data_IF_620219338262
#
_entry.id   IF_620219338262
#
_cell.length_a   1.000
_cell.length_b   1.000
_cell.length_c   1.000
_cell.angle_alpha   90.00
_cell.angle_beta   90.00
_cell.angle_gamma   90.00
#
_symmetry.space_group_name_H-M   'P 1'
#
loop_
_entity.id
_entity.type
_entity.pdbx_description
1 polymer ?
#
# COMPACT_ATOMS: atom_id res chain seq x y z
N UNK A 1 -25.55 56.55 33.48
CA UNK A 1 -24.45 57.42 34.37
C UNK A 1 -25.03 56.24 35.79
N UNK A 2 -23.88 55.75 36.21
CA UNK A 2 -23.43 55.49 38.15
C UNK A 2 -22.56 54.41 38.28
N UNK A 3 -21.29 54.83 38.68
CA UNK A 3 -20.23 53.72 39.15
C UNK A 3 -20.64 52.73 39.62
N UNK A 4 -19.88 52.03 40.04
CA UNK A 4 -19.66 51.14 41.42
C UNK A 4 -17.32 51.13 41.17
N UNK A 5 -16.49 51.71 41.59
CA UNK A 5 -16.24 51.51 42.98
C UNK A 5 -15.38 50.17 42.96
N UNK A 6 -14.04 50.33 42.36
CA UNK A 6 -12.89 50.51 43.06
C UNK A 6 -12.32 49.01 44.09
N UNK A 7 -11.50 48.31 43.40
CA UNK A 7 -9.92 48.25 44.72
C UNK A 7 -8.84 48.04 43.92
N UNK A 8 -8.15 49.23 44.45
CA UNK A 8 -6.78 49.29 44.25
C UNK A 8 -5.70 48.95 45.61
N UNK A 9 -4.69 48.50 45.98
CA UNK A 9 -3.91 48.97 46.79
C UNK A 9 -3.51 47.53 47.48
N UNK A 10 -2.12 47.11 47.43
CA UNK A 10 -1.02 47.49 48.41
C UNK A 10 0.08 46.95 47.78
N UNK A 11 1.17 47.76 47.50
CA UNK A 11 2.80 47.49 46.99
C UNK A 11 3.42 46.69 48.14
N UNK A 12 4.43 46.19 47.72
CA UNK A 12 5.61 45.46 48.60
C UNK A 12 6.76 44.80 47.99
N UNK A 13 7.70 45.02 47.52
CA UNK A 13 9.31 45.81 48.40
C UNK A 13 10.42 45.14 47.37
N UNK A 14 10.95 46.31 47.40
CA UNK A 14 12.70 46.71 47.05
C UNK A 14 12.90 45.48 45.84
N UNK A 15 14.59 46.18 45.39
CA UNK A 15 15.53 47.29 45.25
C UNK A 15 15.96 46.84 44.35
N UNK A 16 16.70 47.98 43.55
CA UNK A 16 17.46 47.52 42.21
C UNK A 16 18.91 46.74 43.15
N UNK A 17 20.25 45.58 42.33
CA UNK A 17 21.01 45.83 41.23
C UNK A 17 21.47 45.03 40.65
N UNK A 18 21.75 45.91 39.27
CA UNK A 18 22.81 45.03 38.47
C UNK A 18 22.99 43.58 38.40
N UNK A 19 22.75 42.92 37.36
CA UNK A 19 23.65 43.08 36.18
C UNK A 19 23.48 42.21 34.76
N UNK A 20 23.26 42.50 33.93
CA UNK A 20 23.52 41.76 32.11
C UNK A 20 25.04 41.08 32.89
N UNK A 21 25.13 40.32 31.40
CA UNK A 21 24.37 39.32 31.04
C UNK A 21 24.82 37.67 30.92
N UNK A 22 23.80 36.87 30.68
CA UNK A 22 23.72 35.77 29.80
C UNK A 22 22.96 34.77 30.21
N UNK A 23 22.28 33.86 29.17
CA UNK A 23 22.00 32.24 29.47
C UNK A 23 20.09 32.45 29.63
N UNK A 24 19.28 33.37 28.86
CA UNK A 24 17.94 33.19 28.19
C UNK A 24 18.22 31.73 27.21
N UNK A 25 18.43 29.85 27.89
CA UNK A 25 18.72 29.13 27.05
C UNK A 25 17.16 29.20 27.67
N UNK A 26 16.21 29.40 26.61
CA UNK A 26 14.91 29.03 26.16
C UNK A 26 15.53 27.38 25.77
N UNK A 27 15.15 26.29 26.26
CA UNK A 27 15.44 24.92 25.65
C UNK A 27 15.33 25.03 24.14
N UNK A 28 16.50 25.29 23.48
CA UNK A 28 16.74 25.18 21.69
C UNK A 28 15.86 23.63 21.71
N UNK A 29 14.96 23.76 20.96
CA UNK A 29 13.60 22.80 20.74
C UNK A 29 14.69 21.71 19.77
N UNK A 30 14.22 20.67 20.31
CA UNK A 30 15.82 20.08 18.83
C UNK A 30 15.81 20.29 17.70
N UNK A 31 16.67 20.92 17.28
CA UNK A 31 16.81 21.14 16.46
C UNK A 31 16.65 20.19 14.99
N UNK A 32 15.43 19.97 14.04
CA UNK A 32 15.22 18.91 13.26
C UNK A 32 16.61 18.39 12.69
N UNK A 33 17.38 17.76 12.09
CA UNK A 33 18.59 17.22 11.29
C UNK A 33 18.26 17.78 10.40
N UNK A 34 19.85 18.28 9.93
CA UNK A 34 19.87 18.90 8.39
C UNK A 34 19.79 17.89 7.72
N UNK A 35 18.87 17.66 6.22
CA UNK A 35 19.16 16.75 5.42
C UNK A 35 20.89 16.81 4.91
N UNK A 36 21.40 15.45 5.44
CA UNK A 36 22.66 15.10 5.11
C UNK A 36 23.06 14.60 4.21
N UNK A 37 21.85 13.93 3.28
CA UNK A 37 21.99 12.88 2.19
C UNK A 37 20.64 12.78 2.03
N UNK A 38 20.33 12.80 0.73
CA UNK A 38 18.83 12.16 -0.31
C UNK A 38 18.92 10.82 -0.21
N UNK A 39 18.72 10.14 1.37
CA UNK A 39 18.51 8.79 1.71
C UNK A 39 17.24 8.79 2.68
N UNK A 40 16.44 7.74 1.64
CA UNK A 40 15.08 7.51 2.62
C UNK A 40 15.00 7.72 4.34
N UNK A 41 16.11 7.14 4.98
CA UNK A 41 16.17 7.28 6.50
C UNK A 41 16.35 8.86 7.01
N UNK A 42 16.74 10.13 5.95
CA UNK A 42 17.16 11.00 5.98
C UNK A 42 15.55 11.99 6.30
N UNK A 43 14.95 11.32 4.62
CA UNK A 43 13.26 11.96 4.65
C UNK A 43 12.46 11.39 5.61
N UNK A 44 12.74 10.43 6.30
CA UNK A 44 11.82 9.96 6.86
C UNK A 44 12.40 11.02 8.65
N UNK A 45 13.28 11.21 8.89
CA UNK A 45 13.67 11.97 10.15
C UNK A 45 12.97 12.96 10.11
N UNK A 46 13.08 13.56 9.07
CA UNK A 46 12.41 15.20 8.78
C UNK A 46 11.06 15.72 8.67
N UNK A 47 10.46 14.35 8.03
CA UNK A 47 9.13 14.19 7.97
C UNK A 47 8.23 14.06 9.73
N UNK A 48 9.51 13.09 10.42
CA UNK A 48 8.57 12.83 11.21
C UNK A 48 9.39 14.08 12.64
N UNK A 49 10.19 15.24 12.26
CA UNK A 49 10.35 15.91 12.70
C UNK A 49 9.46 17.55 12.68
N UNK A 50 8.64 17.68 11.66
CA UNK A 50 7.96 18.49 10.90
C UNK A 50 8.40 19.47 10.00
N UNK A 51 9.17 18.54 8.92
CA UNK A 51 10.02 19.12 8.01
C UNK A 51 9.73 18.51 6.93
N UNK A 52 7.82 18.27 6.81
CA UNK A 52 7.21 17.96 6.09
C UNK A 52 7.65 18.16 4.48
N UNK A 53 8.07 19.70 3.88
CA UNK A 53 8.69 19.95 2.46
C UNK A 53 10.15 19.30 2.27
N UNK A 54 10.61 19.78 3.21
CA UNK A 54 12.10 18.98 2.75
C UNK A 54 12.75 17.48 2.47
N UNK A 55 11.47 16.71 3.50
CA UNK A 55 10.67 15.42 3.18
C UNK A 55 10.24 14.87 1.88
N UNK A 56 9.51 15.81 1.51
CA UNK A 56 8.42 15.57 0.41
C UNK A 56 9.51 15.73 -0.94
N UNK A 57 10.30 16.89 -0.95
CA UNK A 57 11.29 17.23 -2.14
C UNK A 57 12.62 16.10 -2.34
N UNK A 58 12.98 15.35 -1.10
CA UNK A 58 14.04 14.00 -1.27
C UNK A 58 13.01 12.69 -1.79
N UNK A 59 11.64 12.58 -1.26
CA UNK A 59 11.18 11.35 -1.88
C UNK A 59 11.01 11.50 -2.94
N UNK A 60 10.28 12.79 -3.27
CA UNK A 60 9.99 13.61 -5.11
C UNK A 60 11.12 12.93 -5.95
N UNK A 61 12.56 13.53 -5.79
CA UNK A 61 13.58 13.47 -6.70
C UNK A 61 14.14 12.10 -6.03
N UNK A 62 14.00 11.24 -5.23
CA UNK A 62 14.42 9.68 -5.41
C UNK A 62 13.48 9.27 -6.12
N UNK A 63 12.02 9.21 -6.16
CA UNK A 63 10.73 8.76 -7.18
C UNK A 63 11.58 8.86 -8.37
N UNK A 64 11.88 10.32 -8.83
CA UNK A 64 12.19 10.49 -9.91
C UNK A 64 13.64 9.60 -10.51
N UNK A 65 14.33 9.45 -9.57
CA UNK A 65 15.21 8.39 -9.91
C UNK A 65 15.26 6.90 -9.85
N UNK A 66 13.42 6.87 -10.01
CA UNK A 66 13.13 5.04 -9.75
C UNK A 66 13.71 4.82 -8.36
N UNK A 67 13.80 5.32 -7.47
CA UNK A 67 14.26 4.46 -6.38
C UNK A 67 13.30 3.93 -5.56
N UNK A 68 13.49 2.96 -5.63
CA UNK A 68 11.91 1.62 -4.73
C UNK A 68 11.46 2.58 -3.18
N UNK A 69 12.80 2.78 -2.91
CA UNK A 69 12.29 3.55 -1.07
C UNK A 69 11.59 4.80 -1.13
N UNK A 70 12.53 5.63 -1.39
CA UNK A 70 12.29 6.88 -1.82
C UNK A 70 11.02 7.22 -2.54
N UNK A 71 10.25 5.80 -3.11
CA UNK A 71 8.98 6.24 -4.27
C UNK A 71 8.09 5.89 -2.97
N UNK A 72 8.17 4.90 -2.52
CA UNK A 72 7.05 4.21 -1.10
C UNK A 72 6.79 5.35 -0.62
N UNK A 73 8.37 6.37 0.33
CA UNK A 73 7.70 7.28 0.94
C UNK A 73 7.56 8.35 0.22
N UNK A 74 7.15 8.67 -0.55
CA UNK A 74 7.05 9.83 -1.69
C UNK A 74 5.38 9.27 -2.06
N UNK A 75 5.17 8.09 -1.84
CA UNK A 75 3.46 7.69 -2.32
C UNK A 75 2.90 7.79 -0.86
N UNK A 76 3.37 7.52 0.29
CA UNK A 76 3.08 7.59 1.37
C UNK A 76 2.46 9.15 2.00
N UNK A 77 3.37 10.17 1.67
CA UNK A 77 3.47 11.56 1.96
C UNK A 77 2.25 12.18 1.04
N UNK A 78 1.86 11.87 -0.29
CA UNK A 78 1.10 11.99 -1.35
C UNK A 78 -0.44 11.56 -0.58
N UNK A 79 -0.52 10.62 -0.03
CA UNK A 79 -1.40 9.78 0.12
C UNK A 79 -2.08 10.75 1.76
N UNK A 80 -0.97 10.87 2.23
CA UNK A 80 -0.87 11.87 3.62
C UNK A 80 -1.49 13.54 3.10
N UNK A 81 -1.35 14.02 2.12
CA UNK A 81 -1.74 15.20 1.69
C UNK A 81 -3.30 15.17 1.07
N UNK A 82 -3.68 13.38 0.97
CA UNK A 82 -4.70 13.76 -0.22
C UNK A 82 -4.54 13.20 -1.66
N UNK A 83 -3.75 13.44 -1.96
CA UNK A 83 -2.81 13.59 -3.80
C UNK A 83 -2.82 12.72 -4.13
N UNK A 84 -3.15 11.43 -4.18
CA UNK A 84 -2.91 9.60 -4.10
C UNK A 84 -3.29 9.62 -6.00
N UNK A 85 -3.04 10.83 -6.74
CA UNK A 85 -3.41 10.32 -8.09
C UNK A 85 -2.02 11.15 -8.94
N UNK A 86 -1.42 11.96 -7.98
CA UNK A 86 0.18 12.35 -8.31
C UNK A 86 0.81 11.29 -7.86
N UNK A 87 1.98 10.78 -8.71
CA UNK A 87 2.80 9.61 -8.33
C UNK A 87 2.19 8.25 -8.94
N UNK A 88 0.91 8.53 -9.51
CA UNK A 88 0.29 6.83 -10.42
C UNK A 88 1.10 6.32 -10.87
N UNK A 89 1.73 6.98 -11.64
CA UNK A 89 2.58 6.63 -12.95
C UNK A 89 4.03 5.76 -12.55
N UNK A 90 4.31 6.22 -11.25
CA UNK A 90 5.39 6.03 -10.74
C UNK A 90 4.88 4.77 -9.47
N UNK A 91 4.58 4.67 -9.11
CA UNK A 91 3.40 3.44 -8.84
C UNK A 91 3.15 2.37 -9.48
N UNK A 92 2.86 2.66 -10.70
CA UNK A 92 2.70 1.16 -11.53
C UNK A 92 3.53 0.73 -12.39
N UNK A 93 4.93 1.51 -12.49
CA UNK A 93 6.21 0.96 -12.65
C UNK A 93 6.81 0.16 -11.33
N UNK A 94 6.63 0.53 -10.46
CA UNK A 94 7.19 -0.05 -9.11
C UNK A 94 6.18 -1.38 -8.99
N UNK A 95 5.04 -1.38 -9.19
CA UNK A 95 4.08 -2.42 -8.70
C UNK A 95 4.46 -3.76 -10.12
N UNK A 96 4.67 -3.24 -11.12
CA UNK A 96 5.14 -4.25 -12.64
C UNK A 96 6.57 -5.02 -11.98
N UNK A 97 7.40 -4.03 -11.31
CA UNK A 97 8.84 -4.72 -11.01
C UNK A 97 8.30 -6.06 -9.60
N UNK A 98 7.42 -5.73 -9.35
CA UNK A 98 6.97 -6.98 -8.28
C UNK A 98 7.15 -6.20 -6.28
N UNK A 99 6.93 -5.08 -6.71
CA UNK A 99 6.66 -4.38 -5.54
C UNK A 99 5.44 -4.28 -5.27
N UNK A 100 5.04 -5.37 -4.06
CA UNK A 100 3.70 -5.93 -3.75
C UNK A 100 3.24 -4.49 -2.85
N UNK A 101 3.95 -3.89 -2.35
CA UNK A 101 3.64 -3.16 -0.88
C UNK A 101 2.82 -1.36 -2.11
N UNK A 102 3.60 -0.95 -3.18
CA UNK A 102 3.40 -0.46 -3.99
C UNK A 102 2.01 -0.82 -5.00
N UNK A 103 2.42 -2.00 -5.25
CA UNK A 103 0.59 -2.66 -5.63
C UNK A 103 -0.30 -2.72 -4.97
N UNK A 104 0.06 -2.44 -3.70
CA UNK A 104 -1.80 -2.97 -2.79
C UNK A 104 -2.24 -0.74 -2.38
N UNK A 105 -1.26 -0.02 -2.39
CA UNK A 105 -0.76 1.40 -2.62
C UNK A 105 -1.61 1.81 -3.77
N UNK A 106 -1.50 0.89 -5.11
CA UNK A 106 -2.36 1.41 -6.12
C UNK A 106 -3.63 0.81 -6.23
N UNK A 107 -3.77 -0.30 -5.59
CA UNK A 107 -5.11 -0.35 -5.84
C UNK A 107 -5.90 0.40 -4.96
N UNK A 108 -5.40 0.50 -3.80
CA UNK A 108 -6.57 2.00 -3.15
C UNK A 108 -6.69 3.49 -3.40
N UNK A 109 -5.55 3.24 -4.17
CA UNK A 109 -5.38 4.44 -5.29
C UNK A 109 -6.89 4.93 -6.56
N UNK A 110 -7.20 3.24 -7.08
CA UNK A 110 -7.60 2.79 -8.46
C UNK A 110 -9.14 2.64 -7.84
N UNK A 111 -9.33 2.18 -6.15
CA UNK A 111 -10.78 2.32 -5.39
C UNK A 111 -10.74 3.72 -5.38
N UNK A 112 -10.47 4.51 -4.94
CA UNK A 112 -10.55 6.03 -4.51
C UNK A 112 -11.28 7.03 -5.67
N UNK A 113 -10.46 6.84 -6.95
CA UNK A 113 -10.81 7.31 -7.89
C UNK A 113 -11.61 6.42 -9.01
N UNK A 114 -11.83 5.38 -9.08
CA UNK A 114 -12.85 4.53 -9.49
C UNK A 114 -11.99 3.93 -10.82
N UNK A 115 -10.29 3.61 -10.88
CA UNK A 115 -10.42 3.69 -12.09
C UNK A 115 -9.46 1.86 -12.44
N UNK A 116 -10.90 1.93 -12.90
CA UNK A 116 -10.88 0.14 -13.10
C UNK A 116 -9.90 -0.41 -14.50
N UNK A 117 -9.61 0.43 -15.00
CA UNK A 117 -8.47 -0.23 -15.68
C UNK A 117 -7.33 -0.94 -15.76
N UNK A 118 -7.07 -0.60 -14.58
CA UNK A 118 -5.67 -1.11 -13.41
C UNK A 118 -6.23 -2.64 -12.82
N UNK A 119 -7.94 -3.12 -13.16
CA UNK A 119 -8.24 -4.12 -12.04
C UNK A 119 -7.31 -5.17 -12.81
N UNK A 120 -6.80 -5.64 -14.18
CA UNK A 120 -6.37 -6.68 -14.57
C UNK A 120 -4.89 -7.03 -14.22
N UNK A 121 -4.57 -5.64 -13.93
CA UNK A 121 -3.07 -5.68 -13.80
C UNK A 121 -2.61 -5.92 -12.39
N UNK A 122 -3.55 -5.16 -11.20
CA UNK A 122 -3.47 -5.51 -10.07
C UNK A 122 -3.80 -6.83 -9.71
N UNK A 123 -5.29 -7.83 -10.09
CA UNK A 123 -4.76 -8.75 -10.15
C UNK A 123 -3.46 -9.83 -10.64
N UNK A 124 -3.25 -9.64 -11.24
CA UNK A 124 -1.94 -10.52 -11.92
C UNK A 124 -0.94 -9.97 -10.97
N UNK A 125 -0.22 -8.41 -10.31
CA UNK A 125 0.27 -8.16 -9.50
C UNK A 125 -0.04 -9.14 -8.22
N UNK A 126 -1.13 -9.35 -7.42
CA UNK A 126 -1.33 -10.09 -6.33
C UNK A 126 -1.18 -11.53 -6.69
N UNK A 127 -1.99 -12.20 -7.84
CA UNK A 127 -1.13 -13.51 -8.38
C UNK A 127 -0.32 -14.23 -8.64
N UNK A 128 0.53 -12.72 -9.20
CA UNK A 128 2.14 -13.24 -8.95
C UNK A 128 3.35 -13.14 -7.81
N UNK A 129 2.62 -12.40 -6.89
CA UNK A 129 2.65 -12.69 -5.14
C UNK A 129 2.31 -13.91 -4.97
N UNK A 130 0.77 -14.17 -4.41
CA UNK A 130 0.30 -15.05 -4.06
C UNK A 130 1.06 -16.59 -4.34
N UNK A 131 1.61 -16.55 -5.68
CA UNK A 131 1.62 -17.79 -6.28
C UNK A 131 3.19 -17.96 -5.75
N UNK A 132 4.33 -17.44 -5.63
CA UNK A 132 5.71 -17.42 -5.28
C UNK A 132 6.12 -16.68 -4.25
N UNK A 133 5.45 -16.34 -3.06
CA UNK A 133 5.69 -15.85 -1.72
C UNK A 133 5.88 -16.16 -0.90
N UNK A 134 7.00 -16.10 0.03
CA UNK A 134 7.87 -16.13 1.29
C UNK A 134 7.97 -15.19 2.07
N UNK A 135 6.96 -14.00 1.55
CA UNK A 135 6.36 -12.88 2.52
C UNK A 135 6.05 -12.73 3.56
N UNK A 136 5.07 -11.40 4.36
CA UNK A 136 3.93 -11.64 5.07
C UNK A 136 2.98 -11.63 4.47
N UNK A 137 2.25 -12.89 3.90
CA UNK A 137 1.11 -13.08 3.18
C UNK A 137 -0.20 -12.44 4.20
N UNK A 138 -0.26 -11.91 5.48
CA UNK A 138 -1.89 -11.87 6.10
C UNK A 138 -2.31 -10.05 4.99
N UNK A 139 -1.50 -9.30 5.55
CA UNK A 139 -1.59 -7.62 5.57
C UNK A 139 -1.90 -7.36 3.61
N UNK A 140 -1.06 -8.24 3.17
CA UNK A 140 -1.31 -8.31 1.36
C UNK A 140 -2.71 -8.73 1.31
N UNK A 141 -2.92 -10.08 1.49
CA UNK A 141 -4.21 -10.64 1.59
C UNK A 141 -5.59 -9.93 2.03
N UNK A 142 -5.45 -9.03 3.14
CA UNK A 142 -6.30 -8.41 3.80
C UNK A 142 -6.57 -6.75 2.79
N UNK A 143 -5.48 -6.18 2.08
CA UNK A 143 -5.58 -5.45 1.33
C UNK A 143 -6.02 -5.82 0.08
N UNK A 144 -5.90 -6.72 -0.20
CA UNK A 144 -6.77 -7.33 -1.64
C UNK A 144 -8.30 -7.49 -1.61
N UNK A 145 -8.96 -8.24 -0.55
CA UNK A 145 -9.95 -8.89 -0.10
C UNK A 145 -10.84 -7.29 0.35
N UNK A 146 -10.45 -6.23 0.65
CA UNK A 146 -10.91 -5.22 0.53
C UNK A 146 -10.89 -4.24 -0.90
N UNK A 147 -9.76 -4.28 -1.99
CA UNK A 147 -9.99 -4.58 -2.91
C UNK A 147 -11.47 -4.59 -3.55
N UNK A 148 -10.83 -6.33 -3.14
CA UNK A 148 -12.01 -7.45 -4.05
C UNK A 148 -13.37 -7.09 -3.73
N UNK A 149 -13.75 -6.32 -2.63
CA UNK A 149 -14.99 -6.23 -1.88
C UNK A 149 -15.29 -4.65 -2.67
N UNK A 150 -14.66 -3.73 -2.91
CA UNK A 150 -14.84 -2.46 -3.24
C UNK A 150 -14.97 -2.30 -4.73
N UNK A 151 -14.57 -3.40 -5.33
CA UNK A 151 -15.34 -3.62 -6.98
C UNK A 151 -16.70 -4.63 -6.97
N UNK A 152 -16.65 -5.19 -5.83
CA UNK A 152 -17.77 -6.21 -5.43
C UNK A 152 -18.97 -5.76 -6.31
N UNK A 153 -20.15 -6.78 -7.11
CA UNK A 153 -21.20 -6.64 -8.00
C UNK A 153 -20.69 -5.85 -9.47
N UNK A 154 -19.82 -5.22 -9.55
CA UNK A 154 -19.10 -4.86 -11.12
C UNK A 154 -18.74 -5.87 -12.11
N UNK A 155 -18.81 -5.77 -13.34
CA UNK A 155 -18.31 -6.00 -14.19
C UNK A 155 -16.49 -6.31 -14.19
N UNK A 156 -16.11 -5.66 -13.40
CA UNK A 156 -14.57 -5.60 -13.54
C UNK A 156 -14.06 -5.91 -11.72
N UNK A 157 -15.06 -6.87 -11.29
CA UNK A 157 -14.72 -7.34 -9.86
C UNK A 157 -13.65 -8.51 -10.12
N UNK A 158 -12.79 -8.26 -8.93
CA UNK A 158 -11.50 -8.95 -8.11
C UNK A 158 -12.00 -10.33 -7.45
N UNK A 159 -13.19 -10.30 -7.59
CA UNK A 159 -13.61 -11.23 -6.38
C UNK A 159 -13.16 -12.89 -6.34
N UNK A 160 -13.54 -12.95 -7.93
CA UNK A 160 -13.03 -14.43 -7.54
C UNK A 160 -11.03 -15.04 -7.27
N UNK A 161 -10.45 -13.97 -8.10
CA UNK A 161 -9.03 -13.57 -7.00
C UNK A 161 -9.22 -14.09 -5.81
N UNK A 162 -9.65 -13.07 -5.11
CA UNK A 162 -9.64 -12.52 -3.48
C UNK A 162 -10.24 -14.17 -2.74
N UNK A 163 -11.13 -14.78 -3.60
CA UNK A 163 -11.60 -15.91 -2.76
C UNK A 163 -10.26 -17.25 -3.12
N UNK A 164 -9.79 -17.15 -4.30
CA UNK A 164 -8.83 -17.93 -4.21
C UNK A 164 -7.49 -17.87 -3.27
N UNK A 165 -6.93 -16.56 -3.40
CA UNK A 165 -5.98 -16.24 -2.87
C UNK A 165 -6.20 -16.64 -1.29
N UNK A 166 -7.28 -16.27 -0.51
CA UNK A 166 -8.05 -16.79 0.90
C UNK A 166 -7.74 -18.16 1.20
N UNK A 167 -8.27 -18.73 -0.02
CA UNK A 167 -8.16 -20.07 0.18
C UNK A 167 -6.83 -21.03 0.49
N UNK A 168 -6.13 -20.77 -0.70
CA UNK A 168 -4.78 -20.79 -1.00
C UNK A 168 -4.09 -21.14 0.32
N UNK A 169 -4.26 -19.80 0.88
CA UNK A 169 -3.01 -19.10 2.52
C UNK A 169 -3.73 -19.50 3.86
N UNK A 170 -5.23 -20.01 3.98
CA UNK A 170 -6.11 -19.97 4.80
C UNK A 170 -4.85 -20.37 6.20
N UNK A 171 -4.31 -21.54 5.75
CA UNK A 171 -2.98 -22.84 6.97
C UNK A 171 -2.08 -22.06 7.52
N UNK A 172 -1.85 -20.31 6.91
CA UNK A 172 -0.59 -19.60 6.99
C UNK A 172 -0.78 -18.48 8.05
N UNK A 173 -2.21 -18.49 8.29
CA UNK A 173 -2.58 -17.46 9.07
C UNK A 173 -3.07 -18.09 10.65
N UNK A 174 -2.13 -17.37 11.12
CA UNK A 174 -2.72 -17.41 12.56
C UNK A 174 -4.08 -16.90 13.01
N UNK A 175 -4.36 -17.46 14.25
CA UNK A 175 -6.22 -17.10 14.74
C UNK A 175 -6.79 -15.94 14.28
N UNK A 176 -6.38 -14.78 14.96
CA UNK A 176 -6.58 -13.62 14.49
C UNK A 176 -7.26 -13.03 13.17
N UNK A 177 -5.49 -13.37 12.53
CA UNK A 177 -5.76 -13.18 10.88
C UNK A 177 -6.75 -13.76 10.68
N UNK A 178 -6.76 -14.84 10.60
CA UNK A 178 -7.80 -16.26 9.72
C UNK A 178 -9.19 -15.42 9.97
N UNK A 179 -9.47 -14.82 11.55
CA UNK A 179 -10.75 -14.71 12.06
C UNK A 179 -11.18 -13.52 11.20
N UNK A 180 -10.08 -12.36 11.21
CA UNK A 180 -10.27 -11.16 10.16
C UNK A 180 -10.53 -11.45 8.73
N UNK A 181 -9.47 -12.03 8.35
CA UNK A 181 -9.79 -12.76 6.63
C UNK A 181 -11.44 -13.82 6.24
N UNK A 182 -11.80 -14.52 7.25
CA UNK A 182 -13.47 -14.92 7.20
C UNK A 182 -14.11 -13.62 7.57
N UNK A 183 -14.06 -13.03 7.92
CA UNK A 183 -14.65 -11.53 8.35
C UNK A 183 -15.02 -10.88 6.81
N UNK A 184 -14.23 -10.90 6.14
CA UNK A 184 -14.25 -10.42 4.39
C UNK A 184 -14.37 -11.16 3.65
N UNK A 185 -14.10 -12.34 3.30
CA UNK A 185 -14.73 -13.33 2.96
C UNK A 185 -16.33 -13.91 3.19
N UNK A 186 -16.81 -13.33 4.11
CA UNK A 186 -18.02 -13.11 4.27
C UNK A 186 -18.90 -12.27 3.86
N UNK A 187 -18.02 -10.91 3.98
CA UNK A 187 -18.68 -9.81 3.35
C UNK A 187 -18.67 -9.56 2.07
N UNK A 188 -18.05 -10.56 1.50
CA UNK A 188 -18.14 -10.48 -0.22
C UNK A 188 -18.91 -11.77 -0.18
N UNK A 189 -19.05 -12.37 0.43
CA UNK A 189 -20.14 -13.34 -0.18
C UNK A 189 -21.44 -12.69 0.39
N UNK A 190 -22.00 -11.82 1.04
CA UNK A 190 -22.70 -11.15 1.46
C UNK A 190 -22.99 -9.87 0.44
N UNK A 191 -22.20 -9.81 -0.30
CA UNK A 191 -22.40 -8.28 -1.44
C UNK A 191 -23.04 -9.12 -2.66
N UNK A 192 -22.60 -10.35 -3.24
CA UNK A 192 -23.19 -11.08 -4.34
C UNK A 192 -24.56 -11.61 -4.06
N UNK A 193 -25.51 -11.57 -4.97
CA UNK A 193 -26.11 -12.56 -5.65
C UNK A 193 -25.69 -13.87 -5.42
N UNK A 194 -27.14 -15.28 -5.68
CA UNK A 194 -26.11 -16.30 -5.12
C UNK A 194 -25.90 -17.19 -6.40
N UNK A 195 -26.14 -16.03 -7.40
CA UNK A 195 -26.00 -16.78 -8.94
C UNK A 195 -24.26 -16.35 -9.38
N UNK A 196 -24.25 -15.01 -9.07
CA UNK A 196 -22.99 -14.41 -9.34
C UNK A 196 -21.93 -14.86 -8.14
N UNK A 197 -22.21 -15.01 -7.23
CA UNK A 197 -21.28 -16.10 -6.17
C UNK A 197 -21.20 -17.77 -6.37
N UNK A 198 -21.84 -18.23 -7.09
CA UNK A 198 -21.89 -19.36 -7.34
C UNK A 198 -20.81 -19.15 -8.86
N UNK A 199 -20.61 -18.33 -9.32
CA UNK A 199 -20.03 -18.41 -10.54
C UNK A 199 -18.40 -17.61 -10.49
N UNK A 200 -18.45 -16.66 -8.77
CA UNK A 200 -17.48 -16.50 -8.49
C UNK A 200 -16.20 -17.54 -8.13
N UNK A 201 -17.20 -18.74 -7.03
CA UNK A 201 -16.74 -19.69 -6.61
C UNK A 201 -15.79 -20.42 -7.15
N UNK A 202 -16.66 -21.05 -8.58
CA UNK A 202 -16.09 -21.70 -9.65
C UNK A 202 -15.50 -21.03 -10.45
N UNK A 203 -14.95 -19.99 -10.69
CA UNK A 203 -14.05 -18.81 -11.09
C UNK A 203 -12.27 -18.86 -10.42
N UNK A 204 -12.64 -18.66 -8.97
CA UNK A 204 -11.71 -19.21 -7.72
C UNK A 204 -11.54 -20.52 -8.14
N UNK A 205 -12.04 -21.52 -8.12
CA UNK A 205 -11.23 -22.72 -8.17
C UNK A 205 -10.22 -22.78 -9.48
N UNK A 206 -10.95 -22.48 -10.47
CA UNK A 206 -9.65 -22.37 -11.89
C UNK A 206 -8.46 -21.46 -11.06
N UNK A 207 -8.87 -20.12 -10.55
CA UNK A 207 -7.87 -19.77 -9.74
C UNK A 207 -6.48 -20.53 -8.90
N UNK A 208 -7.58 -20.87 -8.38
CA UNK A 208 -6.59 -21.96 -6.97
C UNK A 208 -5.35 -22.71 -7.92
N UNK A 209 -6.28 -23.66 -8.62
CA UNK A 209 -5.88 -25.10 -9.32
C UNK A 209 -4.28 -24.32 -10.12
N UNK A 210 -4.52 -23.13 -10.93
CA UNK A 210 -2.83 -22.41 -11.42
C UNK A 210 -2.25 -22.08 -10.32
N UNK A 211 -2.56 -21.96 -9.25
CA UNK A 211 -1.61 -21.32 -8.47
C UNK A 211 -1.00 -22.58 -7.08
N UNK A 212 -1.69 -23.96 -7.58
CA UNK A 212 -1.01 -24.88 -6.97
C UNK A 212 -0.34 -25.63 -7.85
N UNK A 213 -0.59 -25.64 -9.25
CA UNK A 213 0.06 -26.51 -10.32
C UNK A 213 1.18 -26.00 -10.67
N UNK A 214 1.44 -24.91 -9.91
CA UNK A 214 3.44 -24.31 -10.28
C UNK A 214 4.75 -25.22 -9.51
N UNK A 215 3.84 -26.37 -8.88
CA UNK A 215 4.71 -27.31 -8.15
C UNK A 215 4.78 -28.40 -8.74
N UNK A 216 3.96 -28.77 -10.01
CA UNK A 216 4.04 -30.83 -10.29
C UNK A 216 4.16 -30.49 -12.04
N UNK A 217 4.42 -29.47 -12.95
CA UNK A 217 4.75 -29.76 -14.20
C UNK A 217 5.44 -29.17 -14.84
N UNK A 218 7.17 -28.94 -14.14
CA UNK A 218 7.83 -28.05 -15.38
C UNK A 218 9.30 -29.69 -15.59
N UNK A 219 9.26 -30.23 -14.42
CA UNK A 219 10.15 -31.63 -14.57
C UNK A 219 10.13 -32.89 -14.93
N UNK A 220 8.73 -33.13 -15.75
CA UNK A 220 8.28 -34.18 -16.58
C UNK A 220 7.70 -33.72 -18.27
N UNK A 221 8.10 -32.73 -18.13
CA UNK A 221 7.69 -32.19 -19.91
C UNK A 221 9.02 -32.24 -20.70
N UNK A 222 9.80 -32.67 -20.37
CA UNK A 222 11.47 -32.47 -20.88
C UNK A 222 11.76 -33.86 -21.70
N UNK A 223 10.47 -34.84 -21.69
CA UNK A 223 11.31 -36.25 -22.22
C UNK A 223 9.71 -36.99 -22.56
N UNK A 224 9.15 -35.95 -23.59
CA UNK A 224 8.34 -36.64 -24.68
C UNK A 224 7.70 -35.89 -25.75
N UNK A 225 8.89 -35.64 -26.26
CA UNK A 225 8.26 -35.01 -27.92
C UNK A 225 8.23 -36.29 -28.99
N UNK A 226 7.29 -36.80 -29.26
CA UNK A 226 7.13 -37.33 -30.46
C UNK A 226 7.57 -36.24 -31.94
N UNK A 227 8.41 -36.57 -32.40
CA UNK A 227 8.58 -35.60 -33.28
C UNK A 227 7.95 -35.59 -34.58
N UNK A 228 7.24 -34.69 -34.78
CA UNK A 228 6.20 -34.19 -36.06
C UNK A 228 6.45 -32.83 -36.59
N UNK A 229 7.52 -33.20 -37.58
CA UNK A 229 8.45 -31.92 -38.66
C UNK A 229 7.02 -31.63 -39.15
N UNK A 230 6.35 -30.16 -38.68
CA UNK A 230 5.47 -29.67 -39.68
C UNK A 230 6.19 -28.52 -40.96
N UNK A 231 6.32 -28.80 -41.81
CA UNK A 231 6.69 -28.66 -43.09
C UNK A 231 5.78 -27.38 -43.53
N UNK A 232 5.74 -26.23 -43.28
CA UNK A 232 5.34 -25.34 -44.04
C UNK A 232 5.48 -25.41 -45.49
N UNK A 233 4.92 -25.66 -46.08
CA UNK A 233 4.72 -25.50 -48.24
C UNK A 233 4.21 -24.37 -48.01
N UNK A 234 4.90 -23.41 -48.89
CA UNK A 234 4.32 -21.94 -49.79
C UNK A 234 4.57 -22.21 -51.02
N UNK A 235 3.13 -22.30 -51.52
CA UNK A 235 2.47 -22.03 -52.85
C UNK A 235 1.57 -21.67 -52.48
N UNK A 236 1.12 -20.16 -53.49
CA UNK A 236 2.22 -19.66 -54.58
C UNK A 236 1.22 -18.26 -54.76
#
# INVERSE_FOLDING_TARGET
>A
MRAFLSCIFIIFIMGCTSNDPSDNMTPMSPKCPSAATESISSALELWSCGEGDKAFSIAKDGALREDPDLTWLYLQMLSAKGEQYAGLAFAIKEAEKGNINIAGWTAKTAVKYKISTLNGAINKWYFDFFKNSHGEIYPRLADFLDYSISWAGTENSSIPFGLAFAEKNIDKLTGRELEHIRKLVSEIKATLSDEKLAQAESHAKDILALLQNSGKDLKNQSSSCPNKTLRFTLKS
#
